data_IF_891862991349
#
_entry.id   IF_891862991349
#
_cell.length_a   1.000
_cell.length_b   1.000
_cell.length_c   1.000
_cell.angle_alpha   90.00
_cell.angle_beta   90.00
_cell.angle_gamma   90.00
#
_symmetry.space_group_name_H-M   'P 1'
#
loop_
_entity.id
_entity.type
_entity.pdbx_description
1 polymer ?
#
# COMPACT_ATOMS: atom_id res chain seq x y z
N UNK A 1 2.46 -15.36 7.67
CA UNK A 1 2.11 -15.23 5.90
C UNK A 1 2.53 -14.50 4.92
N UNK A 2 1.83 -14.51 4.09
CA UNK A 2 2.98 -13.90 2.42
C UNK A 2 2.46 -13.22 1.72
N UNK A 3 2.46 -12.46 1.04
CA UNK A 3 1.75 -11.44 0.49
C UNK A 3 2.68 -11.10 -0.78
N UNK A 4 2.52 -11.02 -1.99
CA UNK A 4 3.00 -11.21 -3.29
C UNK A 4 2.55 -9.65 -3.78
N UNK A 5 3.84 -8.92 -4.93
CA UNK A 5 3.06 -7.41 -4.35
C UNK A 5 3.48 -7.61 -6.42
N UNK A 6 2.74 -7.55 -7.06
CA UNK A 6 3.07 -7.32 -8.41
C UNK A 6 1.57 -7.25 -8.98
N UNK A 7 1.50 -5.51 -10.08
CA UNK A 7 0.33 -5.70 -10.46
C UNK A 7 -0.07 -6.56 -11.44
N UNK A 8 -1.44 -6.96 -11.21
CA UNK A 8 -2.56 -8.10 -12.07
C UNK A 8 -3.54 -7.64 -12.00
N UNK A 9 -4.24 -8.09 -13.33
CA UNK A 9 -5.76 -7.74 -13.54
C UNK A 9 -6.08 -9.23 -12.63
N UNK A 10 -7.03 -8.84 -11.59
CA UNK A 10 -7.36 -9.94 -10.86
C UNK A 10 -8.39 -9.86 -10.40
N UNK A 11 -9.38 -10.10 -9.69
CA UNK A 11 -10.47 -9.98 -9.48
C UNK A 11 -10.42 -10.25 -7.87
N UNK A 12 -10.85 -8.92 -6.91
CA UNK A 12 -10.56 -9.77 -5.28
C UNK A 12 -11.02 -10.89 -4.70
N UNK A 13 -10.93 -11.84 -4.51
CA UNK A 13 -11.68 -12.94 -3.83
C UNK A 13 -11.18 -13.33 -2.19
N UNK A 14 -11.97 -12.96 -1.39
CA UNK A 14 -11.80 -13.26 0.22
C UNK A 14 -11.84 -14.86 0.32
N UNK A 15 -12.37 -15.67 -0.53
CA UNK A 15 -11.78 -17.07 -0.69
C UNK A 15 -10.41 -17.29 -0.18
N UNK A 16 -9.51 -16.96 -1.80
CA UNK A 16 -8.13 -16.31 -1.52
C UNK A 16 -7.31 -15.29 -1.09
N UNK A 17 -7.77 -14.74 -0.03
CA UNK A 17 -6.94 -13.81 0.44
C UNK A 17 -5.71 -13.13 0.24
N UNK A 18 -5.01 -13.81 -0.65
CA UNK A 18 -3.29 -13.71 -0.74
C UNK A 18 -2.80 -13.69 -1.76
N UNK A 19 -3.63 -13.16 -3.49
CA UNK A 19 -3.39 -12.91 -4.34
C UNK A 19 -3.36 -11.53 -4.35
N UNK A 20 -2.27 -11.12 -5.62
CA UNK A 20 -2.06 -9.98 -5.95
C UNK A 20 -3.07 -9.36 -6.92
N UNK A 21 -3.43 -8.18 -6.75
CA UNK A 21 -4.02 -7.40 -7.33
C UNK A 21 -3.72 -6.23 -7.87
N UNK A 22 -4.70 -5.19 -8.30
CA UNK A 22 -4.22 -4.25 -9.48
C UNK A 22 -3.04 -3.19 -8.92
N UNK A 23 -2.79 -3.04 -8.00
CA UNK A 23 -2.15 -1.96 -7.34
C UNK A 23 -0.91 -2.88 -6.35
N UNK A 24 0.74 -1.52 -6.47
CA UNK A 24 1.83 -2.36 -5.79
C UNK A 24 1.55 -0.85 -4.93
N UNK A 25 1.99 -1.29 -3.69
CA UNK A 25 2.43 -0.15 -2.66
C UNK A 25 2.97 -0.63 -1.18
N UNK A 26 4.02 -0.55 -1.41
CA UNK A 26 5.52 -1.35 -0.46
C UNK A 26 5.65 -0.01 0.49
N UNK A 27 4.17 0.23 1.62
CA UNK A 27 4.61 1.04 2.10
C UNK A 27 3.63 0.31 3.31
N UNK A 28 4.37 0.43 4.68
CA UNK A 28 3.45 0.01 6.36
C UNK A 28 3.66 1.37 7.13
N UNK A 29 2.41 1.12 7.68
CA UNK A 29 2.18 2.10 9.03
C UNK A 29 2.36 1.11 10.71
N UNK A 30 2.90 1.17 11.41
CA UNK A 30 3.03 0.19 12.84
C UNK A 30 2.89 0.90 13.48
N UNK A 31 1.98 0.77 14.09
CA UNK A 31 1.62 1.06 15.92
C UNK A 31 2.64 0.19 16.79
N UNK A 32 2.93 1.43 17.81
CA UNK A 32 4.07 1.09 18.71
C UNK A 32 3.33 1.10 20.27
N UNK A 33 3.40 0.30 20.99
CA UNK A 33 3.45 -0.54 22.70
C UNK A 33 2.66 1.48 23.36
N UNK A 34 3.40 2.24 23.12
CA UNK A 34 3.70 3.80 23.67
C UNK A 34 1.84 4.56 22.69
N UNK A 35 1.58 4.41 21.87
CA UNK A 35 0.78 4.45 21.10
C UNK A 35 1.11 5.89 19.71
N UNK A 36 2.18 5.80 19.95
CA UNK A 36 3.32 5.87 18.72
C UNK A 36 2.94 5.40 17.49
N UNK A 37 3.25 5.96 16.29
CA UNK A 37 3.49 4.98 15.09
C UNK A 37 4.59 5.78 14.15
N UNK A 38 5.08 4.65 13.37
CA UNK A 38 5.86 4.84 12.78
C UNK A 38 5.67 4.34 10.97
N UNK A 39 5.95 5.35 9.91
CA UNK A 39 6.06 4.74 8.53
C UNK A 39 7.25 4.14 8.33
N UNK A 40 7.15 3.35 7.25
CA UNK A 40 8.04 2.64 6.57
C UNK A 40 7.84 2.58 4.97
N UNK A 41 8.57 3.30 3.75
CA UNK A 41 8.27 3.39 2.42
C UNK A 41 9.63 2.24 2.08
N UNK A 42 9.31 1.50 1.37
CA UNK A 42 10.49 0.54 -0.10
C UNK A 42 10.37 1.36 -1.03
N UNK A 43 11.00 1.88 -1.19
CA UNK A 43 10.83 2.45 -2.68
C UNK A 43 11.36 1.41 -3.70
N UNK A 44 10.73 0.49 -4.08
CA UNK A 44 10.58 -0.37 -4.78
C UNK A 44 9.56 -0.98 -6.05
N UNK A 45 10.28 -0.97 -7.26
CA UNK A 45 8.85 -1.47 -8.47
C UNK A 45 8.95 -2.83 -8.96
N UNK A 46 9.96 -3.63 -8.63
CA UNK A 46 10.08 -4.87 -9.39
C UNK A 46 8.90 -5.73 -8.26
N UNK A 47 8.77 -6.95 -9.13
CA UNK A 47 8.31 -8.30 -8.23
C UNK A 47 8.79 -8.44 -7.18
N UNK A 48 7.80 -8.46 -5.50
CA UNK A 48 8.52 -8.58 -4.33
C UNK A 48 7.30 -8.92 -4.15
N UNK A 49 7.17 -9.30 -2.12
CA UNK A 49 6.59 -10.05 -1.51
C UNK A 49 7.12 -9.42 0.03
N UNK A 50 5.85 -9.68 0.94
CA UNK A 50 6.37 -9.39 2.12
C UNK A 50 5.93 -10.64 2.99
N UNK A 51 6.67 -11.06 3.57
CA UNK A 51 6.10 -12.17 4.77
C UNK A 51 5.95 -11.56 6.13
N UNK A 52 4.94 -11.70 6.78
CA UNK A 52 4.71 -11.43 8.43
C UNK A 52 4.85 -13.37 8.90
N UNK A 53 6.18 -12.71 10.07
CA UNK A 53 6.24 -13.97 10.69
C UNK A 53 5.12 -14.26 12.37
N UNK A 54 6.09 -15.29 13.07
CA UNK A 54 4.63 -15.24 14.00
C UNK A 54 4.96 -14.49 15.43
N UNK A 55 6.40 -13.85 15.03
CA UNK A 55 7.06 -12.63 16.07
C UNK A 55 6.11 -11.50 15.47
N UNK A 56 7.29 -10.27 16.09
CA UNK A 56 6.78 -8.72 15.39
C UNK A 56 8.23 -8.65 14.59
N UNK A 57 7.87 -9.20 13.46
CA UNK A 57 9.04 -9.10 12.38
C UNK A 57 8.56 -9.33 10.93
N UNK A 58 9.02 -8.34 9.48
CA UNK A 58 8.19 -8.82 8.71
C UNK A 58 9.57 -8.80 7.57
N UNK A 59 9.55 -9.83 6.70
CA UNK A 59 10.56 -10.04 5.80
C UNK A 59 9.88 -9.64 4.42
N UNK A 60 10.84 -8.62 3.93
CA UNK A 60 10.55 -7.87 2.75
C UNK A 60 11.62 -8.63 1.62
N UNK A 61 11.26 -9.45 0.37
CA UNK A 61 12.45 -9.88 -0.56
C UNK A 61 11.53 -9.11 -1.80
N UNK A 62 12.66 -8.72 -2.85
CA UNK A 62 12.41 -8.47 -4.08
C UNK A 62 13.32 -8.90 -5.36
N UNK A 63 12.54 -9.35 -6.16
CA UNK A 63 13.32 -9.68 -7.44
C UNK A 63 14.81 -9.10 -7.83
N UNK A 64 14.56 -7.31 -7.86
CA UNK A 64 15.62 -6.82 -8.30
C UNK A 64 15.36 -5.50 -8.26
N UNK A 65 16.27 -4.46 -8.16
CA UNK A 65 16.86 -2.99 -7.74
C UNK A 65 17.02 -2.84 -6.84
N UNK A 66 17.26 -1.89 -6.44
CA UNK A 66 17.93 -1.24 -4.59
C UNK A 66 16.95 -1.26 -3.78
N UNK A 67 17.35 -1.79 -2.58
CA UNK A 67 16.54 -1.39 -1.28
C UNK A 67 16.93 -0.21 -0.91
N UNK A 68 15.86 0.74 -1.34
CA UNK A 68 15.97 2.39 -0.51
C UNK A 68 14.84 2.48 0.40
N UNK A 69 15.22 2.71 1.57
CA UNK A 69 14.36 2.47 2.31
C UNK A 69 13.73 4.40 3.24
N UNK A 70 13.12 4.40 3.43
CA UNK A 70 12.75 5.61 3.67
C UNK A 70 11.75 5.68 5.06
N UNK A 71 12.07 6.03 6.19
CA UNK A 71 11.37 6.08 7.59
C UNK A 71 10.82 7.21 8.23
N UNK A 72 9.62 7.25 8.32
CA UNK A 72 8.62 8.39 8.66
C UNK A 72 8.55 8.51 10.32
N UNK A 73 8.62 9.44 11.35
CA UNK A 73 8.66 8.99 12.74
C UNK A 73 7.52 9.14 12.85
N UNK A 74 6.54 9.98 12.58
CA UNK A 74 5.23 10.26 13.52
C UNK A 74 5.46 11.46 14.30
N UNK A 75 4.88 12.04 15.03
CA UNK A 75 4.66 10.32 16.35
C UNK A 75 3.29 10.36 16.44
N UNK A 76 2.10 10.87 15.72
CA UNK A 76 1.11 10.20 15.29
C UNK A 76 0.52 9.34 13.95
N UNK A 77 -0.29 8.89 13.72
CA UNK A 77 -0.68 7.96 12.45
C UNK A 77 -0.97 9.36 11.96
N UNK A 78 -1.75 10.06 11.86
CA UNK A 78 -1.66 10.78 11.12
C UNK A 78 -0.79 12.06 10.15
N UNK A 79 0.54 12.05 11.02
CA UNK A 79 1.59 12.47 11.07
C UNK A 79 2.57 12.15 9.95
N UNK A 80 2.65 10.49 10.50
CA UNK A 80 3.26 9.98 9.34
C UNK A 80 2.43 9.91 8.52
N UNK A 81 1.54 9.63 8.53
CA UNK A 81 0.83 10.15 6.73
C UNK A 81 1.43 11.51 5.92
N UNK A 82 1.12 12.12 6.96
CA UNK A 82 1.47 13.77 6.63
C UNK A 82 2.40 13.74 5.71
N UNK A 83 3.89 13.31 6.78
CA UNK A 83 5.30 13.31 6.34
C UNK A 83 4.98 12.02 5.04
N UNK A 84 4.65 11.32 5.09
CA UNK A 84 4.96 9.78 3.64
C UNK A 84 4.31 10.83 2.05
N UNK A 85 2.78 11.94 2.82
CA UNK A 85 2.07 12.46 1.71
C UNK A 85 3.19 13.46 0.87
N UNK A 86 4.04 14.14 2.11
CA UNK A 86 4.92 15.07 1.35
C UNK A 86 6.11 15.00 0.74
N UNK A 87 6.45 13.35 0.65
CA UNK A 87 7.60 13.15 0.03
C UNK A 87 7.07 12.71 -1.09
N UNK A 88 5.60 11.74 -1.29
CA UNK A 88 5.16 11.13 -2.27
C UNK A 88 4.55 11.79 -3.76
N UNK A 89 4.27 12.49 -2.63
CA UNK A 89 3.25 13.46 -3.42
C UNK A 89 1.56 13.99 -2.84
N UNK A 90 0.98 15.08 -2.40
CA UNK A 90 -0.39 15.07 -1.98
C UNK A 90 -1.35 14.44 -2.92
N UNK A 91 -2.45 14.07 -2.28
CA UNK A 91 -3.34 13.91 -3.47
C UNK A 91 -4.11 15.17 -3.90
N UNK A 92 -4.45 15.04 -5.25
CA UNK A 92 -5.32 15.47 -6.43
C UNK A 92 -6.34 16.11 -5.18
N UNK A 93 -6.48 18.01 -6.22
CA UNK A 93 -8.25 18.12 -5.42
C UNK A 93 -9.08 17.96 -7.09
N UNK A 94 -10.14 17.06 -6.27
CA UNK A 94 -11.15 16.70 -7.27
C UNK A 94 -12.06 17.99 -7.48
N UNK A 95 -12.67 17.84 -9.18
CA UNK A 95 -13.67 19.01 -9.08
C UNK A 95 -14.60 18.70 -8.37
N UNK A 96 -15.26 19.62 -7.86
CA UNK A 96 -16.81 19.36 -6.91
C UNK A 96 -17.75 18.37 -7.29
N UNK A 97 -18.07 19.10 -8.81
CA UNK A 97 -19.37 17.45 -9.31
C UNK A 97 -18.83 15.81 -8.92
N UNK A 98 -17.24 15.79 -9.21
CA UNK A 98 -17.06 14.55 -9.03
C UNK A 98 -17.11 13.48 -7.69
N UNK A 99 -17.78 14.62 -6.42
CA UNK A 99 -18.08 14.02 -5.28
C UNK A 99 -19.86 13.65 -5.47
N UNK A 100 -20.30 13.90 -6.72
CA UNK A 100 -21.72 13.87 -6.66
C UNK A 100 -21.31 12.28 -6.93
N UNK A 101 -23.06 11.64 -7.24
CA UNK A 101 -23.37 10.52 -7.52
C UNK A 101 -23.06 9.93 -9.04
N UNK A 102 -22.17 8.87 -9.01
CA UNK A 102 -22.07 8.56 -10.52
C UNK A 102 -22.62 6.91 -11.01
N UNK A 103 -22.90 6.85 -12.31
CA UNK A 103 -24.17 6.11 -12.57
C UNK A 103 -23.14 5.37 -13.93
N UNK A 104 -23.25 3.99 -13.63
CA UNK A 104 -22.02 3.33 -14.93
C UNK A 104 -22.82 1.93 -14.99
N UNK A 105 -22.88 1.42 -16.48
CA UNK A 105 -23.37 0.01 -16.65
C UNK A 105 -22.16 -0.28 -17.40
N UNK A 106 -21.79 -1.39 -17.49
CA UNK A 106 -21.45 -2.14 -18.67
C UNK A 106 -22.25 -3.01 -19.28
N UNK A 107 -22.42 -2.53 -20.54
CA UNK A 107 -23.38 -3.54 -21.86
C UNK A 107 -22.66 -4.54 -22.24
N UNK A 108 -22.60 -5.95 -21.77
CA UNK A 108 -22.14 -6.92 -22.22
C UNK A 108 -22.88 -7.03 -23.57
N UNK A 109 -22.15 -6.95 -24.88
CA UNK A 109 -22.66 -6.91 -26.56
C UNK A 109 -22.15 -8.46 -26.67
N UNK A 110 -23.44 -9.45 -26.46
CA UNK A 110 -23.35 -10.57 -27.62
C UNK A 110 -22.38 -12.26 -27.05
#
# INVERSE_FOLDING_TARGET
MTWGMFARDQAPDSSRPLQNLYGVHPFYLALENDGNAHGVLIWNSNAQEVTLGPGPHLVYRTIGGMLDITFFPGPTPEDVIRQYLSYIGKPYLPAYFALGFQVLRQISQI
#
